data_IF_542502248629
#
_entry.id   IF_542502248629
#
_cell.length_a   1.000
_cell.length_b   1.000
_cell.length_c   1.000
_cell.angle_alpha   90.00
_cell.angle_beta   90.00
_cell.angle_gamma   90.00
#
_symmetry.space_group_name_H-M   'P 1'
#
loop_
_entity.id
_entity.type
_entity.pdbx_description
1 polymer ?
#
# COMPACT_ATOMS: atom_id res chain seq x y z
N UNK A 1 -25.06 -63.06 -35.21
CA UNK A 1 -26.08 -62.66 -33.45
C UNK A 1 -25.03 -62.07 -32.86
N UNK A 2 -25.24 -61.40 -32.11
CA UNK A 2 -25.80 -60.40 -30.52
C UNK A 2 -24.48 -60.49 -29.88
N UNK A 3 -24.02 -59.10 -29.84
CA UNK A 3 -24.49 -58.03 -28.58
C UNK A 3 -24.29 -58.49 -27.46
N UNK A 4 -23.14 -57.74 -27.06
CA UNK A 4 -22.69 -57.17 -25.89
C UNK A 4 -23.17 -56.00 -25.49
N UNK A 5 -24.49 -55.91 -24.20
CA UNK A 5 -24.87 -54.76 -24.00
C UNK A 5 -24.12 -54.81 -22.75
N UNK A 6 -23.83 -52.78 -22.17
CA UNK A 6 -24.50 -52.03 -21.04
C UNK A 6 -23.67 -52.57 -19.96
N UNK A 7 -22.73 -51.61 -19.52
CA UNK A 7 -22.44 -50.81 -18.44
C UNK A 7 -21.49 -49.79 -18.14
N UNK A 8 -22.30 -48.41 -19.09
CA UNK A 8 -21.56 -46.87 -19.00
C UNK A 8 -22.07 -46.92 -17.24
N UNK A 9 -21.57 -46.51 -16.32
CA UNK A 9 -21.54 -46.15 -15.52
C UNK A 9 -21.81 -44.81 -14.88
N UNK A 10 -22.45 -44.71 -14.41
CA UNK A 10 -23.11 -43.39 -13.65
C UNK A 10 -21.42 -43.05 -12.59
N UNK A 11 -20.89 -41.87 -13.05
CA UNK A 11 -19.83 -41.62 -11.53
C UNK A 11 -19.50 -39.40 -12.04
N UNK A 12 -19.80 -39.57 -13.13
CA UNK A 12 -18.70 -37.68 -13.29
C UNK A 12 -19.05 -36.52 -13.00
N UNK A 13 -20.84 -36.11 -12.77
CA UNK A 13 -21.33 -34.81 -11.91
C UNK A 13 -20.92 -34.50 -10.88
N UNK A 14 -20.32 -35.63 -9.83
CA UNK A 14 -20.30 -35.13 -8.07
C UNK A 14 -19.03 -34.71 -8.19
N UNK A 15 -18.13 -34.49 -8.96
CA UNK A 15 -16.26 -34.62 -8.92
C UNK A 15 -16.09 -33.09 -8.87
N UNK A 16 -17.01 -32.34 -9.79
CA UNK A 16 -17.08 -30.74 -10.15
C UNK A 16 -17.82 -30.13 -9.43
N UNK A 17 -18.25 -30.43 -8.26
CA UNK A 17 -18.65 -29.32 -6.84
C UNK A 17 -17.92 -28.67 -6.01
N UNK A 18 -17.65 -30.40 -5.70
CA UNK A 18 -16.70 -30.14 -4.58
C UNK A 18 -14.97 -29.13 -4.42
N UNK A 19 -14.61 -29.21 -5.96
CA UNK A 19 -13.56 -28.42 -6.20
C UNK A 19 -13.77 -26.73 -5.59
N UNK A 20 -14.93 -26.06 -6.43
CA UNK A 20 -15.61 -25.00 -6.87
C UNK A 20 -15.71 -24.76 -5.27
N UNK A 21 -16.48 -25.46 -4.34
CA UNK A 21 -16.91 -25.29 -2.72
C UNK A 21 -15.58 -24.80 -2.55
N UNK A 22 -14.04 -25.41 -2.39
CA UNK A 22 -12.96 -25.55 -1.77
C UNK A 22 -12.34 -24.09 -2.39
N UNK A 23 -12.32 -23.93 -3.57
CA UNK A 23 -11.31 -22.48 -4.01
C UNK A 23 -12.23 -21.21 -3.72
N UNK A 24 -13.65 -21.01 -3.52
CA UNK A 24 -14.22 -20.34 -3.24
C UNK A 24 -13.98 -19.53 -1.50
N UNK A 25 -13.93 -21.25 -1.08
CA UNK A 25 -13.47 -21.08 0.16
C UNK A 25 -11.75 -20.44 0.94
N UNK A 26 -11.30 -21.30 -0.06
CA UNK A 26 -9.49 -20.30 -0.01
C UNK A 26 -9.50 -19.34 -0.45
N UNK A 27 -10.33 -18.58 -1.42
CA UNK A 27 -10.31 -17.19 -2.22
C UNK A 27 -10.60 -16.49 -0.91
N UNK A 28 -12.06 -16.57 -0.52
CA UNK A 28 -12.14 -15.48 0.63
C UNK A 28 -11.38 -15.45 2.30
N UNK A 29 -10.42 -16.40 2.42
CA UNK A 29 -9.11 -16.50 3.39
C UNK A 29 -8.33 -15.47 3.09
N UNK A 30 -7.79 -15.19 1.68
CA UNK A 30 -6.88 -14.11 1.22
C UNK A 30 -6.85 -13.11 1.38
N UNK A 31 -7.76 -12.74 1.46
CA UNK A 31 -8.23 -10.94 1.89
C UNK A 31 -8.12 -10.68 3.20
N UNK A 32 -7.53 -11.32 4.30
CA UNK A 32 -7.69 -10.54 5.53
C UNK A 32 -6.20 -9.98 6.32
N UNK A 33 -5.62 -9.10 4.87
CA UNK A 33 -5.04 -8.07 5.31
C UNK A 33 -6.16 -6.84 6.37
N UNK A 34 -6.70 -7.61 7.24
CA UNK A 34 -7.30 -6.71 8.22
C UNK A 34 -6.06 -6.34 9.64
N UNK A 35 -5.51 -5.53 8.72
CA UNK A 35 -4.89 -4.08 9.32
C UNK A 35 -4.54 -4.64 10.83
N UNK A 36 -3.39 -4.62 11.12
CA UNK A 36 -2.93 -5.37 12.00
C UNK A 36 -2.64 -3.88 13.15
N UNK A 37 -2.39 -3.06 13.08
CA UNK A 37 -2.73 -1.48 13.51
C UNK A 37 -3.88 -1.39 14.14
N UNK A 38 -5.10 -1.25 13.30
CA UNK A 38 -6.66 -1.24 13.66
C UNK A 38 -6.79 -2.05 14.90
N UNK A 39 -6.67 -3.49 14.70
CA UNK A 39 -7.08 -4.81 15.71
C UNK A 39 -5.85 -3.98 16.87
N UNK A 40 -4.72 -3.66 16.81
CA UNK A 40 -4.07 -3.09 17.95
C UNK A 40 -4.40 -1.81 18.74
N UNK A 41 -5.16 -0.69 18.00
CA UNK A 41 -5.94 0.58 18.65
C UNK A 41 -7.19 -0.23 19.33
N UNK A 42 -7.82 -1.33 18.40
CA UNK A 42 -9.19 -1.20 19.35
C UNK A 42 -8.73 -2.29 20.29
N UNK A 43 -8.13 -2.91 20.47
CA UNK A 43 -7.43 -3.18 22.04
C UNK A 43 -6.79 -2.73 22.56
N UNK A 44 -6.05 -2.08 22.74
CA UNK A 44 -5.53 -0.72 23.78
C UNK A 44 -6.65 0.46 24.12
N UNK A 45 -7.37 0.88 22.97
CA UNK A 45 -8.56 1.39 23.46
C UNK A 45 -9.87 0.66 24.46
N UNK A 46 -10.13 -0.06 23.77
CA UNK A 46 -11.17 -1.28 24.77
C UNK A 46 -10.19 -1.54 26.35
N UNK A 47 -9.22 -1.95 26.24
CA UNK A 47 -8.44 -2.65 27.78
C UNK A 47 -8.54 -0.89 28.26
N UNK A 48 -8.38 0.03 27.97
CA UNK A 48 -8.52 1.77 28.67
C UNK A 48 -9.97 1.62 29.68
N UNK A 49 -10.49 1.78 28.46
CA UNK A 49 -12.46 1.46 28.70
C UNK A 49 -12.64 0.60 29.99
N UNK A 50 -12.13 -0.44 30.26
CA UNK A 50 -12.39 -1.75 31.08
C UNK A 50 -11.73 -0.89 32.79
N UNK A 51 -10.56 -0.50 32.47
CA UNK A 51 -9.72 -0.12 33.35
C UNK A 51 -10.47 1.50 34.10
N UNK A 52 -10.68 1.84 32.94
CA UNK A 52 -11.71 3.48 33.04
C UNK A 52 -13.25 2.95 34.17
N UNK A 53 -13.40 2.60 33.76
CA UNK A 53 -14.87 2.01 34.72
C UNK A 53 -14.96 1.20 35.65
N UNK A 54 -13.35 0.47 36.41
CA UNK A 54 -12.85 0.29 37.54
C UNK A 54 -12.74 1.45 38.41
N UNK A 55 -11.99 2.54 38.00
CA UNK A 55 -11.65 3.74 38.72
C UNK A 55 -12.71 4.77 39.42
N UNK A 56 -12.53 4.98 40.63
CA UNK A 56 -12.98 6.19 41.20
C UNK A 56 -12.23 7.61 40.71
N UNK A 57 -11.89 7.43 39.92
CA UNK A 57 -11.09 8.76 39.34
C UNK A 57 -11.87 10.30 39.13
N UNK A 58 -12.07 11.13 39.11
CA UNK A 58 -13.00 12.60 38.85
C UNK A 58 -12.37 12.25 36.82
N UNK A 59 -13.93 12.68 36.67
CA UNK A 59 -13.84 12.67 35.49
C UNK A 59 -12.64 13.83 34.31
N UNK A 60 -12.08 15.17 35.05
CA UNK A 60 -10.92 15.53 34.33
C UNK A 60 -10.15 14.65 34.34
N UNK A 61 -9.69 13.81 35.32
CA UNK A 61 -8.19 12.84 35.59
C UNK A 61 -8.72 11.60 34.34
N UNK A 62 -9.58 11.08 34.45
CA UNK A 62 -9.58 9.90 33.46
C UNK A 62 -9.91 10.64 32.01
N UNK A 63 -10.30 12.05 31.66
CA UNK A 63 -9.78 12.41 30.49
C UNK A 63 -8.48 12.87 29.94
N UNK A 64 -7.76 13.37 30.83
CA UNK A 64 -6.47 13.01 30.80
C UNK A 64 -5.70 12.23 30.37
N UNK A 65 -6.23 10.88 30.85
CA UNK A 65 -5.68 9.58 30.72
C UNK A 65 -6.19 9.26 29.43
N UNK A 66 -7.47 9.43 28.82
CA UNK A 66 -7.80 9.05 27.65
C UNK A 66 -6.99 9.95 26.54
N UNK A 67 -6.72 11.53 26.51
CA UNK A 67 -6.05 12.01 25.85
C UNK A 67 -5.19 11.27 25.46
N UNK A 68 -4.30 10.92 26.51
CA UNK A 68 -2.37 10.64 26.73
C UNK A 68 -2.63 9.36 26.14
N UNK A 69 -3.72 8.11 26.63
CA UNK A 69 -3.74 7.00 25.66
C UNK A 69 -3.48 7.40 24.24
N UNK A 70 -4.84 8.28 23.99
CA UNK A 70 -4.86 8.19 22.53
C UNK A 70 -3.85 8.92 21.28
N UNK A 71 -3.04 9.72 22.43
CA UNK A 71 -2.01 10.34 21.98
C UNK A 71 -0.87 9.26 21.84
N UNK A 72 -0.04 8.40 22.42
CA UNK A 72 0.43 7.09 22.88
C UNK A 72 0.21 6.28 21.11
N UNK A 73 -1.00 6.01 21.73
CA UNK A 73 -1.57 5.05 20.18
C UNK A 73 -1.33 5.67 18.83
N UNK A 74 -1.54 7.02 18.75
CA UNK A 74 -1.14 7.59 17.76
C UNK A 74 0.08 7.70 17.13
N UNK A 75 1.11 8.09 18.47
CA UNK A 75 2.59 7.64 18.33
C UNK A 75 2.99 6.86 18.18
N UNK A 76 2.68 5.48 18.36
CA UNK A 76 3.27 4.54 18.28
C UNK A 76 2.62 3.44 17.39
N UNK A 77 1.66 3.32 17.56
CA UNK A 77 1.02 2.29 16.61
C UNK A 77 0.33 3.17 14.60
N UNK A 78 -0.32 4.17 14.81
CA UNK A 78 -0.67 4.56 14.02
C UNK A 78 0.51 5.71 12.96
N UNK A 79 1.71 5.97 13.43
CA UNK A 79 2.66 6.45 12.78
C UNK A 79 2.97 5.60 11.59
N UNK A 80 2.79 6.64 10.09
CA UNK A 80 3.34 5.79 9.09
C UNK A 80 5.12 5.36 9.40
N UNK A 81 5.50 4.33 9.58
CA UNK A 81 6.98 3.36 10.00
C UNK A 81 8.03 4.25 8.72
N UNK A 82 7.14 4.46 7.40
CA UNK A 82 7.71 5.07 6.19
C UNK A 82 6.84 5.72 5.80
N UNK A 83 7.41 6.56 4.73
CA UNK A 83 6.67 7.26 3.18
C UNK A 83 6.67 6.16 2.90
N UNK A 84 5.30 6.22 2.43
CA UNK A 84 4.96 5.21 1.13
C UNK A 84 5.32 5.87 -0.19
N UNK A 85 5.99 5.66 -1.20
CA UNK A 85 6.16 6.38 -2.85
C UNK A 85 5.21 5.85 -3.16
N UNK A 86 4.56 7.06 -3.45
CA UNK A 86 3.21 7.00 -3.96
C UNK A 86 3.60 6.55 -5.84
N UNK A 87 5.34 7.64 -6.17
CA UNK A 87 5.57 7.46 -7.36
C UNK A 87 6.89 6.85 -7.38
N UNK A 88 7.42 5.88 -8.27
CA UNK A 88 8.87 5.00 -8.22
C UNK A 88 10.09 5.84 -8.18
N UNK A 89 9.92 7.17 -8.72
CA UNK A 89 11.57 8.36 -8.58
C UNK A 89 11.26 8.93 -7.34
N UNK A 90 10.50 8.74 -6.43
CA UNK A 90 9.89 9.82 -5.17
C UNK A 90 11.08 8.81 -3.99
N UNK A 91 12.06 9.93 -3.52
CA UNK A 91 12.87 9.40 -2.61
C UNK A 91 12.70 9.68 -1.24
N UNK A 92 13.83 9.38 -0.12
CA UNK A 92 13.62 9.39 0.96
C UNK A 92 14.12 10.79 1.32
N UNK A 93 14.69 11.20 0.82
CA UNK A 93 15.55 12.93 0.45
C UNK A 93 14.31 13.74 0.68
N UNK A 94 13.56 13.27 -0.87
CA UNK A 94 12.14 14.15 -1.41
C UNK A 94 11.18 14.86 0.24
N UNK A 95 10.92 13.59 1.13
CA UNK A 95 10.13 13.47 1.86
C UNK A 95 10.40 14.06 2.78
N UNK A 96 12.26 13.51 3.48
CA UNK A 96 12.45 14.65 4.60
C UNK A 96 12.74 15.95 4.37
N UNK A 97 13.00 17.05 3.02
CA UNK A 97 12.47 18.14 2.49
C UNK A 97 11.02 18.64 2.70
N UNK A 98 10.10 17.36 1.98
CA UNK A 98 8.63 18.23 2.56
C UNK A 98 8.57 18.35 3.81
N UNK A 99 9.18 16.96 4.55
CA UNK A 99 8.55 17.15 6.20
C UNK A 99 9.54 18.58 6.55
N UNK A 100 10.88 19.12 6.24
CA UNK A 100 11.36 20.16 6.72
C UNK A 100 10.25 21.31 6.10
N UNK A 101 9.67 21.55 5.13
CA UNK A 101 9.34 22.47 4.71
C UNK A 101 7.69 22.44 4.97
N UNK A 102 6.90 21.61 5.88
CA UNK A 102 6.28 21.84 7.10
C UNK A 102 6.02 22.02 8.10
N UNK A 103 7.35 21.64 8.73
CA UNK A 103 8.00 22.58 10.23
C UNK A 103 8.14 23.93 10.06
N UNK A 104 8.67 24.48 8.66
CA UNK A 104 9.25 26.03 8.38
C UNK A 104 7.81 26.42 7.42
N UNK A 105 6.74 26.54 8.43
CA UNK A 105 5.69 26.94 7.72
C UNK A 105 5.40 29.06 7.53
N UNK A 106 6.09 29.12 8.68
CA UNK A 106 5.73 30.70 9.61
C UNK A 106 7.31 31.13 8.83
N UNK A 107 8.39 30.76 7.93
CA UNK A 107 9.49 31.07 7.91
C UNK A 107 9.17 31.58 6.31
N UNK A 108 8.75 32.66 6.14
CA UNK A 108 8.90 32.84 4.18
C UNK A 108 10.08 32.24 3.40
N UNK A 109 11.56 32.80 4.11
CA UNK A 109 12.66 32.88 3.30
C UNK A 109 12.78 31.30 3.30
N UNK A 110 12.97 30.70 4.54
CA UNK A 110 13.06 29.63 4.43
C UNK A 110 12.55 28.34 3.35
N UNK A 111 11.39 28.81 4.10
CA UNK A 111 10.18 27.85 3.04
C UNK A 111 10.17 27.85 1.85
N UNK A 112 10.48 29.17 1.02
CA UNK A 112 11.16 28.85 -0.27
C UNK A 112 12.30 28.68 -0.78
N UNK A 113 13.39 28.47 0.27
CA UNK A 113 14.69 27.82 0.07
C UNK A 113 14.28 26.67 -0.19
N UNK A 114 13.44 26.06 0.58
CA UNK A 114 13.36 24.53 0.90
C UNK A 114 12.40 23.82 -0.46
N UNK A 115 11.37 25.18 -0.71
CA UNK A 115 10.78 24.41 -1.49
C UNK A 115 11.31 24.48 -3.26
N UNK A 116 12.42 24.91 -3.24
CA UNK A 116 13.28 25.06 -4.50
C UNK A 116 14.10 24.38 -4.81
N UNK A 117 14.65 23.80 -3.54
CA UNK A 117 15.30 22.36 -2.90
C UNK A 117 14.38 21.34 -3.43
N UNK A 118 13.51 21.46 -3.31
CA UNK A 118 12.53 20.41 -3.30
C UNK A 118 11.89 19.88 -4.76
N UNK A 119 11.97 21.24 -5.29
CA UNK A 119 11.81 21.13 -6.86
C UNK A 119 12.77 20.36 -7.51
N UNK A 120 13.85 21.04 -7.14
CA UNK A 120 14.93 20.41 -8.06
C UNK A 120 15.35 18.96 -7.32
N UNK A 121 15.67 18.71 -6.35
CA UNK A 121 15.59 16.82 -5.96
C UNK A 121 14.49 16.19 -7.02
N UNK A 122 13.08 16.77 -7.13
CA UNK A 122 11.68 15.97 -7.85
C UNK A 122 12.56 15.75 -9.45
N UNK A 123 12.84 17.05 -9.76
CA UNK A 123 13.36 16.82 -11.44
C UNK A 123 14.41 15.91 -11.40
N UNK A 124 15.25 16.03 -10.79
CA UNK A 124 16.40 15.19 -10.57
C UNK A 124 16.31 13.43 -10.53
N UNK A 125 15.27 13.05 -9.52
CA UNK A 125 15.19 11.82 -8.74
C UNK A 125 14.22 11.16 -10.16
N UNK A 126 13.14 12.07 -10.85
CA UNK A 126 12.62 11.76 -12.06
C UNK A 126 13.46 11.52 -13.43
N UNK A 127 14.08 12.56 -13.10
CA UNK A 127 15.12 12.23 -15.04
C UNK A 127 16.04 11.17 -14.77
N UNK A 128 16.73 11.34 -13.72
CA UNK A 128 17.18 9.70 -12.90
C UNK A 128 16.49 8.21 -13.40
N UNK A 129 15.07 8.35 -12.56
CA UNK A 129 14.67 7.17 -12.52
C UNK A 129 14.17 6.59 -14.19
N UNK A 130 13.83 7.74 -14.91
CA UNK A 130 13.24 7.56 -16.53
C UNK A 130 14.71 7.25 -17.48
N UNK A 131 16.30 7.82 -17.46
CA UNK A 131 17.02 7.59 -17.97
C UNK A 131 17.45 5.83 -17.33
N UNK A 132 17.19 5.83 -16.21
CA UNK A 132 17.71 3.79 -16.27
C UNK A 132 16.51 3.07 -16.70
N UNK A 133 15.26 3.66 -16.84
CA UNK A 133 14.62 2.65 -17.46
C UNK A 133 14.66 2.72 -19.12
N UNK A 134 15.17 4.11 -19.45
CA UNK A 134 15.89 4.10 -20.66
C UNK A 134 17.09 3.27 -21.07
N UNK A 135 17.86 3.30 -20.51
CA UNK A 135 19.38 2.56 -20.39
C UNK A 135 18.95 0.99 -20.40
N UNK A 136 18.28 0.55 -19.69
CA UNK A 136 16.99 -0.78 -19.21
C UNK A 136 16.64 -1.27 -21.06
N UNK A 137 16.00 -0.20 -21.00
CA UNK A 137 15.02 -0.69 -22.97
C UNK A 137 16.42 -1.05 -23.54
N UNK A 138 17.16 -0.70 -23.58
CA UNK A 138 18.34 -0.41 -24.95
C UNK A 138 19.17 -1.84 -24.30
N UNK A 139 19.06 -2.63 -23.45
CA UNK A 139 19.95 -3.46 -23.06
C UNK A 139 19.08 -4.36 -23.90
N UNK A 140 17.70 -4.20 -22.89
CA UNK A 140 16.28 -5.41 -23.66
C UNK A 140 16.53 -5.50 -25.65
N UNK A 141 16.85 -4.21 -26.23
CA UNK A 141 17.19 -4.01 -27.66
C UNK A 141 17.82 -4.78 -28.13
N UNK A 142 19.30 -4.73 -27.20
CA UNK A 142 20.55 -5.30 -27.56
C UNK A 142 20.48 -6.82 -27.95
N UNK A 143 19.77 -7.28 -26.62
CA UNK A 143 19.68 -8.78 -26.45
C UNK A 143 18.84 -9.06 -27.49
N UNK A 144 17.90 -8.20 -28.37
CA UNK A 144 16.84 -9.26 -28.97
C UNK A 144 15.41 -9.79 -28.47
N UNK A 145 15.28 -8.94 -27.36
CA UNK A 145 14.32 -9.24 -26.26
C UNK A 145 12.52 -8.85 -26.56
N UNK A 146 12.47 -8.92 -27.81
CA UNK A 146 11.15 -8.01 -28.22
C UNK A 146 10.18 -8.03 -27.15
N UNK A 147 10.02 -9.42 -26.73
CA UNK A 147 9.16 -9.74 -25.83
C UNK A 147 9.26 -8.88 -24.78
N UNK A 148 9.95 -9.12 -23.75
CA UNK A 148 10.35 -7.67 -22.88
C UNK A 148 10.21 -6.43 -23.04
N UNK A 149 10.92 -6.31 -24.13
CA UNK A 149 10.86 -5.05 -24.58
C UNK A 149 9.24 -4.35 -24.66
N UNK A 150 8.62 -4.94 -25.30
CA UNK A 150 6.91 -4.22 -25.42
C UNK A 150 6.44 -4.23 -24.22
N UNK A 151 6.81 -5.16 -23.27
CA UNK A 151 6.12 -5.29 -22.31
C UNK A 151 6.26 -4.16 -21.51
N UNK A 152 7.77 -3.90 -21.00
CA UNK A 152 7.83 -2.69 -20.60
C UNK A 152 7.63 -1.34 -21.24
N UNK A 153 8.04 -1.21 -22.24
CA UNK A 153 7.57 0.07 -23.15
C UNK A 153 5.69 0.39 -22.66
N UNK A 154 4.88 -1.07 -22.96
CA UNK A 154 3.60 -0.78 -22.66
C UNK A 154 3.46 -0.21 -21.31
N UNK A 155 4.38 -0.89 -20.11
CA UNK A 155 4.21 -0.49 -18.87
C UNK A 155 4.32 1.02 -18.63
N UNK A 156 5.34 1.71 -19.48
CA UNK A 156 6.00 3.03 -19.22
C UNK A 156 4.70 3.89 -20.03
N UNK A 157 4.00 3.39 -20.58
CA UNK A 157 2.71 4.15 -21.78
C UNK A 157 1.75 4.74 -20.85
N UNK A 158 1.07 3.57 -20.54
CA UNK A 158 -0.01 3.17 -19.44
C UNK A 158 -0.07 3.96 -18.11
N UNK A 159 1.31 4.17 -16.97
CA UNK A 159 1.42 4.69 -16.37
C UNK A 159 1.35 6.29 -16.43
N UNK A 160 1.23 6.83 -18.39
CA UNK A 160 1.06 7.84 -18.21
C UNK A 160 0.07 8.07 -18.80
N UNK A 161 -0.54 7.37 -19.40
CA UNK A 161 -2.37 7.89 -18.95
C UNK A 161 -3.00 7.54 -18.23
N UNK A 162 -3.01 7.16 -17.28
CA UNK A 162 -3.71 7.10 -16.05
C UNK A 162 -3.66 8.35 -14.88
N UNK A 163 -2.61 9.29 -16.02
CA UNK A 163 -2.41 10.61 -15.34
C UNK A 163 -3.14 11.67 -15.90
N UNK A 164 -3.71 11.43 -17.25
CA UNK A 164 -4.29 12.24 -18.07
C UNK A 164 -6.06 12.43 -18.07
N UNK A 165 -6.38 11.33 -17.67
CA UNK A 165 -7.85 11.52 -17.45
C UNK A 165 -8.46 13.03 -16.53
N UNK A 166 -8.91 13.56 -17.15
CA UNK A 166 -9.38 14.96 -16.31
C UNK A 166 -10.90 14.91 -15.49
N UNK A 167 -10.77 15.24 -14.34
CA UNK A 167 -11.72 15.85 -13.47
C UNK A 167 -12.91 16.58 -14.22
#
# INVERSE_FOLDING_TARGET
MAAVAGLYGLGDEQRGRHRRGQAAAAERSESRDDNTEASEVVREINEWAAEAKQSHENAEQQWYKLKTKVHKINANILKPDKWVAKEPWMTEKIYQLMEKRRLHKNDDKLYKTIDREIRREVRYARNSWYRKKCDHLEVLHNKHDAFNLHKESRAMVLQTNAKMEPL
#
